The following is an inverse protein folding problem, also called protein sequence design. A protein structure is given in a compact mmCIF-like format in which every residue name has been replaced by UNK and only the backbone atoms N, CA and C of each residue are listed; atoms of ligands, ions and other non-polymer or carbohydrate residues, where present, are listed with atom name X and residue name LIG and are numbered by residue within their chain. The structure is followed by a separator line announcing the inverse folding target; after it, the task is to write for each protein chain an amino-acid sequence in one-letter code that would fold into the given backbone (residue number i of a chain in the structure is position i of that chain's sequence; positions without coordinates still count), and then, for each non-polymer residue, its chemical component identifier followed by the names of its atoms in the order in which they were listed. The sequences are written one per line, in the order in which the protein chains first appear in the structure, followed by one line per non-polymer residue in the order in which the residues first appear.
data_IF_918740198980
#
_entry.id   IF_918740198980
#
_cell.length_a   1.000
_cell.length_b   1.000
_cell.length_c   1.000
_cell.angle_alpha   90.00
_cell.angle_beta   90.00
_cell.angle_gamma   90.00
#
_symmetry.space_group_name_H-M   'P 1'
#
loop_
_entity.id
_entity.type
_entity.pdbx_description
1 polymer ?
#
# COMPACT_ATOMS: atom_id res chain seq x y z
N UNK A 1 -30.02 -21.22 -2.31
CA UNK A 1 -29.49 -21.76 -1.16
C UNK A 1 -30.80 -22.15 -0.13
N UNK A 2 -31.17 -21.04 0.20
CA UNK A 2 -32.71 -21.22 1.00
C UNK A 2 -33.45 -21.88 0.42
N UNK A 3 -33.82 -21.88 -0.77
CA UNK A 3 -34.75 -22.97 -1.43
C UNK A 3 -33.82 -24.89 -1.13
N UNK A 4 -32.32 -24.90 -1.03
CA UNK A 4 -31.91 -25.99 -1.08
C UNK A 4 -32.14 -26.44 0.50
N UNK A 5 -31.94 -25.49 1.72
CA UNK A 5 -31.86 -25.88 2.77
C UNK A 5 -33.03 -25.82 3.04
N UNK A 6 -34.24 -25.59 2.51
CA UNK A 6 -35.76 -26.58 2.41
C UNK A 6 -35.77 -27.92 2.10
N UNK A 7 -35.36 -28.13 0.86
CA UNK A 7 -35.39 -29.27 -0.09
C UNK A 7 -34.06 -30.21 1.02
N UNK A 8 -33.03 -29.94 1.19
CA UNK A 8 -32.41 -31.31 2.40
C UNK A 8 -32.36 -29.80 3.59
N UNK A 9 -32.87 -30.36 4.70
CA UNK A 9 -32.68 -29.81 5.61
C UNK A 9 -31.74 -30.43 6.78
N UNK A 10 -31.33 -29.94 7.41
CA UNK A 10 -29.74 -30.63 7.99
C UNK A 10 -29.88 -31.54 8.75
N UNK A 11 -29.18 -32.57 9.23
CA UNK A 11 -28.95 -33.41 9.82
C UNK A 11 -29.64 -33.97 11.27
N UNK A 12 -29.82 -32.50 11.91
CA UNK A 12 -30.54 -32.22 13.19
C UNK A 12 -31.70 -31.94 13.08
N UNK A 13 -32.57 -31.86 11.99
CA UNK A 13 -34.20 -31.71 11.31
C UNK A 13 -34.75 -32.88 12.57
N UNK A 14 -35.50 -32.31 13.80
CA UNK A 14 -36.64 -33.39 14.38
C UNK A 14 -37.92 -33.00 13.68
N UNK A 15 -38.18 -33.86 13.19
CA UNK A 15 -39.81 -32.92 12.78
C UNK A 15 -40.98 -33.53 13.57
N UNK A 16 -40.93 -33.95 15.17
CA UNK A 16 -41.29 -33.97 15.84
C UNK A 16 -41.40 -32.57 17.04
N UNK A 17 -40.19 -32.12 16.96
CA UNK A 17 -39.76 -30.92 18.29
C UNK A 17 -39.99 -29.46 16.66
N UNK A 18 -39.88 -29.88 15.96
CA UNK A 18 -39.32 -28.25 15.42
C UNK A 18 -40.97 -28.13 13.75
N UNK A 19 -41.21 -26.84 13.93
CA UNK A 19 -42.15 -26.23 13.07
C UNK A 19 -41.42 -25.44 11.86
N UNK A 20 -42.85 -25.42 11.04
CA UNK A 20 -42.18 -25.14 9.76
C UNK A 20 -41.15 -23.79 10.13
N UNK A 21 -41.52 -22.46 10.90
CA UNK A 21 -41.03 -21.41 11.57
C UNK A 21 -39.68 -21.31 11.59
N UNK A 22 -39.48 -22.86 12.41
CA UNK A 22 -37.73 -22.94 12.80
C UNK A 22 -36.84 -23.22 11.84
N UNK A 23 -37.70 -24.43 10.54
CA UNK A 23 -36.88 -24.29 9.29
C UNK A 23 -36.87 -23.04 8.68
N UNK A 24 -37.57 -22.09 8.33
CA UNK A 24 -37.24 -20.77 7.60
C UNK A 24 -36.30 -20.42 8.57
N UNK A 25 -36.38 -19.97 9.94
CA UNK A 25 -35.20 -18.86 10.77
C UNK A 25 -33.79 -19.60 10.52
N UNK A 26 -33.98 -21.19 10.55
CA UNK A 26 -32.41 -21.80 9.93
C UNK A 26 -31.91 -21.83 8.35
N UNK A 27 -32.86 -21.72 7.91
CA UNK A 27 -32.62 -21.73 6.59
C UNK A 27 -32.29 -20.37 6.30
N UNK A 28 -32.52 -18.84 6.27
CA UNK A 28 -33.07 -17.58 6.64
C UNK A 28 -30.96 -17.45 7.42
N UNK A 29 -30.81 -17.92 8.63
CA UNK A 29 -29.32 -17.45 9.30
C UNK A 29 -28.40 -18.02 8.14
N UNK A 30 -28.28 -19.49 7.88
CA UNK A 30 -27.17 -20.07 7.30
C UNK A 30 -27.22 -19.31 5.56
N UNK A 31 -28.45 -18.46 5.55
CA UNK A 31 -28.07 -17.77 4.04
C UNK A 31 -27.38 -16.42 4.43
N UNK A 32 -27.24 -15.71 5.80
CA UNK A 32 -27.37 -14.95 6.09
C UNK A 32 -25.25 -15.07 6.26
N UNK A 33 -25.17 -15.87 6.76
CA UNK A 33 -23.85 -16.60 7.12
C UNK A 33 -23.45 -17.03 5.72
N UNK A 34 -23.86 -17.53 5.22
CA UNK A 34 -23.20 -17.69 3.32
C UNK A 34 -23.02 -16.23 2.56
N UNK A 35 -23.97 -15.42 2.56
CA UNK A 35 -23.75 -14.10 2.30
C UNK A 35 -22.24 -13.29 3.12
N UNK A 36 -22.38 -13.01 4.12
CA UNK A 36 -21.32 -12.95 4.78
C UNK A 36 -19.65 -13.92 4.52
N UNK A 37 -19.92 -14.98 4.04
CA UNK A 37 -18.35 -15.71 3.56
C UNK A 37 -18.36 -15.25 2.53
N UNK A 38 -19.59 -14.68 1.34
CA UNK A 38 -18.66 -14.31 -0.20
C UNK A 38 -18.50 -13.05 -0.21
N UNK A 39 -18.87 -11.93 0.91
CA UNK A 39 -18.48 -10.88 0.86
C UNK A 39 -17.31 -10.77 1.47
N UNK A 40 -16.64 -11.35 2.67
CA UNK A 40 -15.71 -11.31 3.13
C UNK A 40 -14.85 -12.19 1.47
N UNK A 41 -15.12 -13.29 0.92
CA UNK A 41 -13.69 -13.95 -0.25
C UNK A 41 -13.45 -12.60 -1.11
N UNK A 42 -14.89 -11.88 -1.77
CA UNK A 42 -14.86 -10.47 -2.27
C UNK A 42 -13.81 -9.43 -2.06
N UNK A 43 -14.06 -9.27 -0.95
CA UNK A 43 -12.79 -7.90 0.00
C UNK A 43 -11.40 -8.26 0.01
N UNK A 44 -11.44 -9.64 0.45
CA UNK A 44 -9.93 -10.26 0.57
C UNK A 44 -9.39 -10.57 -1.13
N UNK A 45 -10.17 -10.63 -1.69
CA UNK A 45 -9.92 -11.04 -3.49
C UNK A 45 -9.42 -9.07 -3.98
N UNK A 46 -10.20 -8.21 -4.13
CA UNK A 46 -9.67 -6.87 -4.06
C UNK A 46 -8.49 -6.19 -3.51
N UNK A 47 -8.42 -6.45 -2.05
CA UNK A 47 -7.19 -6.44 -1.14
C UNK A 47 -5.76 -7.18 -1.88
N UNK A 48 -6.09 -8.41 -2.49
CA UNK A 48 -5.02 -9.49 -3.05
C UNK A 48 -4.57 -8.81 -4.03
N UNK A 49 -5.48 -8.20 -5.15
CA UNK A 49 -4.93 -7.77 -6.46
C UNK A 49 -4.74 -6.21 -6.41
N UNK A 50 -5.27 -5.38 -4.83
CA UNK A 50 -3.89 -4.33 -4.70
C UNK A 50 -2.77 -4.62 -4.07
N UNK A 51 -2.70 -5.90 -3.39
CA UNK A 51 -1.58 -6.09 -3.16
C UNK A 51 0.16 -6.49 -4.21
N UNK A 52 -0.80 -7.36 -4.95
CA UNK A 52 -0.43 -7.62 -6.33
C UNK A 52 0.45 -6.60 -7.14
N UNK A 53 -0.41 -5.79 -7.58
CA UNK A 53 -0.10 -4.84 -8.19
C UNK A 53 0.85 -3.49 -7.31
N UNK A 54 0.70 -3.40 -6.09
CA UNK A 54 1.76 -2.46 -5.78
C UNK A 54 2.93 -3.62 -5.68
N UNK A 55 3.07 -4.10 -5.29
CA UNK A 55 4.53 -5.30 -5.13
C UNK A 55 5.33 -5.49 -6.19
N UNK A 56 4.40 -5.50 -7.56
CA UNK A 56 4.99 -5.55 -8.82
C UNK A 56 5.42 -4.41 -8.94
N UNK A 57 4.85 -3.42 -9.10
CA UNK A 57 5.12 -2.17 -8.88
C UNK A 57 6.01 -1.28 -8.41
N UNK A 58 6.45 -1.87 -7.11
CA UNK A 58 7.50 -1.42 -6.27
C UNK A 58 8.56 -2.51 -6.50
N UNK A 59 8.82 -3.23 -6.81
CA UNK A 59 9.52 -4.62 -7.04
C UNK A 59 10.44 -3.89 -8.55
N UNK A 60 9.77 -3.56 -9.95
CA UNK A 60 9.98 -3.28 -10.91
C UNK A 60 10.89 -2.11 -10.69
N UNK A 61 9.97 -0.56 -10.11
CA UNK A 61 10.53 0.67 -9.65
C UNK A 61 11.93 0.20 -9.10
N UNK A 62 12.26 -0.20 -7.94
CA UNK A 62 13.59 -0.30 -7.59
C UNK A 62 14.61 -1.33 -8.50
N UNK A 63 14.05 -2.39 -9.23
CA UNK A 63 15.14 -2.36 -10.61
C UNK A 63 15.47 -1.14 -11.23
N UNK A 64 14.70 -0.60 -11.63
CA UNK A 64 14.68 0.28 -12.48
C UNK A 64 15.57 1.36 -11.68
N UNK A 65 15.48 2.23 -10.67
CA UNK A 65 16.37 3.03 -9.76
C UNK A 65 17.82 2.08 -9.98
N UNK A 66 17.79 1.04 -9.00
CA UNK A 66 19.23 -0.09 -9.10
C UNK A 66 19.77 0.39 -10.33
N UNK A 67 19.10 0.25 -11.78
CA UNK A 67 20.07 -0.04 -13.06
C UNK A 67 20.45 1.51 -13.36
N UNK A 68 19.47 2.80 -13.15
CA UNK A 68 19.80 4.36 -13.31
C UNK A 68 21.04 4.57 -12.52
N UNK A 69 20.73 3.84 -11.20
CA UNK A 69 22.04 4.66 -10.54
C UNK A 69 23.56 3.69 -10.98
N UNK A 70 23.51 2.49 -11.20
CA UNK A 70 24.42 2.12 -11.79
C UNK A 70 25.05 2.44 -12.96
N UNK A 71 24.02 2.86 -14.21
CA UNK A 71 24.91 3.46 -14.87
C UNK A 71 25.26 5.04 -14.88
N UNK A 72 24.84 5.30 -14.32
CA UNK A 72 25.22 6.64 -13.56
C UNK A 72 26.55 6.92 -13.04
N UNK A 73 27.38 5.17 -12.70
CA UNK A 73 27.78 5.08 -11.20
C UNK A 73 27.43 5.53 -10.01
N UNK A 74 27.02 5.50 -9.89
CA UNK A 74 26.23 6.10 -8.20
C UNK A 74 25.61 4.83 -7.42
N UNK A 75 25.67 3.70 -7.95
CA UNK A 75 25.82 1.77 -7.39
C UNK A 75 27.70 1.60 -7.45
N UNK A 76 28.11 1.69 -6.54
CA UNK A 76 29.31 1.20 -6.39
C UNK A 76 29.78 0.24 -6.37
N UNK A 77 28.57 -0.76 -5.07
CA UNK A 77 29.06 -2.14 -4.68
C UNK A 77 27.64 -2.61 -4.17
N UNK A 78 28.09 -3.54 -3.42
CA UNK A 78 26.68 -4.55 -2.27
C UNK A 78 26.23 -3.73 -1.47
N UNK A 79 26.22 -2.69 -1.11
CA UNK A 79 25.78 -1.55 0.39
C UNK A 79 25.08 -0.61 -0.58
N UNK A 80 25.25 -0.47 -1.38
CA UNK A 80 24.42 0.80 -2.20
C UNK A 80 23.36 -0.10 -3.14
N UNK A 81 23.21 -1.09 -3.30
CA UNK A 81 22.79 -2.01 -4.19
C UNK A 81 21.61 -2.47 -3.06
N UNK A 82 22.10 -3.27 -1.87
CA UNK A 82 21.09 -3.47 -1.16
C UNK A 82 20.14 -2.28 -0.36
N UNK A 83 21.03 -0.92 -0.10
CA UNK A 83 20.05 0.04 0.54
C UNK A 83 19.07 0.31 -0.57
N UNK A 84 18.70 0.33 -1.82
CA UNK A 84 17.84 0.15 -2.95
C UNK A 84 16.80 -0.53 -2.54
N UNK A 85 17.43 -1.93 -2.33
CA UNK A 85 16.15 -2.37 -2.05
C UNK A 85 15.11 -2.73 -1.01
N UNK A 86 16.22 -2.44 -0.04
CA UNK A 86 15.88 -2.54 1.26
C UNK A 86 15.33 -1.22 2.31
N UNK A 87 15.55 0.00 1.52
CA UNK A 87 15.16 1.23 2.18
C UNK A 87 13.41 1.20 2.27
N UNK A 88 12.98 1.91 3.02
CA UNK A 88 11.79 2.53 2.86
C UNK A 88 10.97 3.26 2.23
N UNK A 89 10.10 3.47 1.43
CA UNK A 89 9.32 4.30 0.25
C UNK A 89 9.94 5.87 0.60
N UNK A 90 9.69 6.36 1.31
CA UNK A 90 10.07 7.38 1.73
C UNK A 90 11.58 7.82 1.72
N UNK A 91 12.26 7.04 1.94
CA UNK A 91 14.05 7.00 1.97
C UNK A 91 13.95 7.09 -0.06
N UNK A 92 13.08 6.11 -0.55
CA UNK A 92 13.75 5.73 -1.55
C UNK A 92 13.24 7.00 -2.29
N UNK A 93 12.31 8.06 -2.07
CA UNK A 93 11.60 9.50 -2.80
C UNK A 93 12.54 10.17 -2.05
N UNK A 94 13.18 10.50 -0.96
CA UNK A 94 14.30 11.22 -0.90
C UNK A 94 15.81 11.00 -1.51
N UNK A 95 15.86 10.01 -2.10
CA UNK A 95 16.98 9.40 -2.73
C UNK A 95 16.65 10.18 -3.94
N UNK A 96 15.85 10.09 -5.03
CA UNK A 96 15.14 10.43 -6.17
C UNK A 96 15.19 11.74 -6.27
N UNK A 97 14.65 12.44 -5.57
CA UNK A 97 14.87 14.11 -4.83
C UNK A 97 16.15 14.38 -5.23
N UNK A 98 17.13 13.92 -4.46
CA UNK A 98 18.46 14.28 -4.84
C UNK A 98 18.92 13.93 -6.35
N UNK A 99 18.08 13.47 -7.13
CA UNK A 99 18.56 13.42 -8.37
C UNK A 99 17.38 14.09 -8.92
N UNK A 100 16.91 15.17 -8.77
CA UNK A 100 16.24 15.88 -9.38
C UNK A 100 14.62 15.64 -9.76
N UNK A 101 14.18 14.02 -8.89
CA UNK A 101 13.05 14.01 -9.79
C UNK A 101 12.32 13.90 -8.20
N UNK A 102 11.24 15.10 -8.25
CA UNK A 102 10.38 15.03 -7.57
C UNK A 102 9.39 13.95 -7.08
N UNK A 103 9.11 12.77 -7.12
CA UNK A 103 7.85 11.82 -7.06
C UNK A 103 6.46 11.97 -6.69
N UNK A 104 6.50 12.96 -5.56
CA UNK A 104 5.47 13.47 -5.11
C UNK A 104 4.33 14.44 -5.89
N UNK A 105 5.12 15.00 -7.05
CA UNK A 105 4.72 15.96 -7.66
C UNK A 105 4.15 15.59 -9.50
N UNK A 106 4.52 13.94 -8.96
CA UNK A 106 3.87 12.80 -10.15
C UNK A 106 1.87 13.10 -10.13
N UNK A 107 1.61 13.39 -11.22
CA UNK A 107 -0.02 12.85 -11.90
C UNK A 107 -0.50 11.58 -11.09
N UNK A 108 -1.43 11.59 -10.11
CA UNK A 108 -2.25 10.33 -9.20
C UNK A 108 -1.18 9.85 -8.52
N UNK A 109 -0.36 10.70 -7.94
CA UNK A 109 0.89 10.29 -7.03
C UNK A 109 0.02 9.74 -5.65
N UNK A 110 -1.10 9.66 -5.25
CA UNK A 110 -2.23 10.37 -3.81
C UNK A 110 -2.68 9.07 -4.08
N UNK A 111 -3.20 8.63 -5.36
CA UNK A 111 -3.65 7.40 -5.29
C UNK A 111 -2.71 6.22 -5.34
N UNK A 112 -1.26 6.24 -5.58
CA UNK A 112 -0.11 5.61 -5.56
C UNK A 112 0.11 5.15 -3.65
N UNK A 113 0.24 6.48 -3.21
CA UNK A 113 0.28 6.72 -1.87
C UNK A 113 -0.54 5.67 -1.11
N UNK A 114 -1.92 6.11 -1.35
CA UNK A 114 -2.94 5.31 -1.33
C UNK A 114 -3.15 3.96 -1.24
N UNK A 115 -3.14 3.46 -1.85
CA UNK A 115 -2.38 1.92 -2.71
C UNK A 115 -1.34 1.07 -1.49
N UNK A 116 -0.19 2.16 -1.31
CA UNK A 116 0.84 1.57 -0.63
C UNK A 116 0.11 1.46 1.07
N UNK A 117 -0.77 2.75 1.36
CA UNK A 117 -1.19 2.46 2.62
C UNK A 117 -1.71 1.02 2.68
N UNK A 118 -2.87 0.94 2.01
CA UNK A 118 -3.74 0.32 1.85
C UNK A 118 -3.40 -1.13 1.91
N UNK A 119 -2.02 -1.40 1.50
CA UNK A 119 -1.56 -2.85 1.08
C UNK A 119 -0.50 -2.76 2.57
N UNK A 120 -0.17 -1.95 2.90
CA UNK A 120 0.24 -2.56 4.30
C UNK A 120 -0.42 -2.57 5.81
N UNK A 121 -1.62 -2.14 5.45
CA UNK A 121 -3.14 -2.30 6.36
C UNK A 121 -3.15 -3.98 6.43
N UNK A 122 -3.59 -3.94 5.36
CA UNK A 122 -4.15 -5.12 4.63
C UNK A 122 -2.91 -6.48 5.21
N UNK A 123 -1.25 -5.85 5.14
CA UNK A 123 -0.35 -7.01 5.79
C UNK A 123 -0.85 -7.25 7.27
N UNK A 124 -0.84 -5.98 8.38
CA UNK A 124 -0.14 -5.36 9.59
C UNK A 124 -1.70 -5.43 10.15
N UNK A 125 -2.62 -4.73 9.53
CA UNK A 125 -3.85 -4.49 10.55
C UNK A 125 -3.65 -3.02 11.33
N UNK A 126 -3.92 -3.20 12.30
CA UNK A 126 -3.78 -1.53 12.93
C UNK A 126 -1.98 -1.70 13.09
N UNK A 127 -1.91 0.33 13.29
CA UNK A 127 -0.27 0.82 13.51
C UNK A 127 -1.01 1.94 12.54
N UNK A 128 0.84 2.31 11.99
CA UNK A 128 0.99 3.64 11.48
C UNK A 128 0.25 4.01 10.16
N UNK A 129 0.55 2.50 9.24
CA UNK A 129 -0.19 3.03 7.89
C UNK A 129 -1.84 3.02 8.33
N UNK A 130 -2.48 2.79 8.95
CA UNK A 130 -3.99 2.71 9.47
C UNK A 130 -4.21 4.11 9.55
N UNK A 131 -3.60 4.55 10.76
CA UNK A 131 -3.62 5.81 11.21
C UNK A 131 -3.52 6.75 10.36
N UNK A 132 -2.04 6.74 9.18
CA UNK A 132 -2.30 7.37 8.22
C UNK A 132 -3.42 7.85 6.90
N UNK A 133 -3.67 6.59 6.79
CA UNK A 133 -4.94 5.96 5.82
C UNK A 133 -6.14 6.91 6.25
N UNK A 134 -6.82 6.60 7.84
CA UNK A 134 -8.10 7.64 8.13
C UNK A 134 -7.57 8.78 7.90
N UNK A 135 -6.34 9.41 8.01
CA UNK A 135 -6.49 10.62 8.36
C UNK A 135 -6.62 11.29 7.15
N UNK A 136 -5.83 10.80 5.68
CA UNK A 136 -5.31 11.47 4.40
C UNK A 136 -6.06 10.56 3.43
N UNK A 137 -6.95 9.78 3.39
CA UNK A 137 -7.71 8.83 2.55
C UNK A 137 -8.99 8.26 3.39
N UNK A 138 -9.58 8.90 4.00
CA UNK A 138 -10.74 8.40 4.77
C UNK A 138 -11.70 7.44 3.97
N UNK A 139 -11.63 8.13 2.17
CA UNK A 139 -12.29 7.35 1.73
C UNK A 139 -12.32 5.40 1.08
N UNK A 140 -11.09 5.35 2.18
CA UNK A 140 -11.18 3.72 2.10
C UNK A 140 -11.50 3.44 3.64
N UNK A 141 -12.07 4.20 4.59
CA UNK A 141 -12.63 3.89 5.87
C UNK A 141 -13.88 4.57 6.00
N UNK A 142 -15.23 3.66 5.16
CA UNK A 142 -16.51 4.83 4.95
C UNK A 142 -17.02 5.05 6.62
N UNK A 143 -16.74 4.34 7.45
CA UNK A 143 -17.28 4.77 8.58
C UNK A 143 -17.17 6.23 9.39
N UNK A 144 -15.87 6.45 8.74
CA UNK A 144 -15.49 8.09 9.24
C UNK A 144 -16.32 9.03 8.71
N UNK A 145 -17.16 8.86 7.49
CA UNK A 145 -17.69 9.78 6.91
C UNK A 145 -19.06 9.57 7.49
N UNK A 146 -19.85 8.77 7.90
CA UNK A 146 -21.43 8.55 8.33
C UNK A 146 -21.14 8.84 9.96
N UNK A 147 -20.43 8.86 10.95
CA UNK A 147 -20.37 9.11 12.29
C UNK A 147 -20.05 10.75 12.67
N UNK A 148 -20.43 11.44 13.10
CA UNK A 148 -19.76 12.44 14.31
C UNK A 148 -19.30 12.14 15.40
N UNK A 149 -19.19 11.20 15.22
CA UNK A 149 -18.66 10.09 16.80
C UNK A 149 -18.59 8.98 16.46
N UNK A 150 -17.27 7.87 16.59
CA UNK A 150 -16.21 8.33 17.29
C UNK A 150 -15.06 7.78 16.06
N UNK A 151 -13.87 8.54 15.88
CA UNK A 151 -12.62 8.26 15.74
C UNK A 151 -12.25 7.09 16.18
N UNK A 152 -12.44 6.69 17.27
CA UNK A 152 -11.96 6.17 18.72
C UNK A 152 -12.14 4.30 18.27
N UNK A 153 -13.67 4.27 17.65
CA UNK A 153 -13.77 2.98 17.41
C UNK A 153 -13.57 1.93 16.35
N UNK A 154 -13.02 3.01 15.21
CA UNK A 154 -12.82 2.82 13.78
C UNK A 154 -11.68 1.80 13.51
N UNK A 155 -11.49 0.80 13.49
CA UNK A 155 -10.31 0.12 13.55
C UNK A 155 -10.09 -0.94 12.15
N UNK A 156 -8.50 -1.36 11.94
CA UNK A 156 -8.46 -2.01 10.34
C UNK A 156 -9.65 -2.70 10.10
N UNK A 157 -10.57 -3.53 10.56
CA UNK A 157 -11.57 -4.28 9.78
C UNK A 157 -12.48 -3.59 8.60
N UNK A 158 -12.37 -1.94 9.23
CA UNK A 158 -13.13 -0.92 8.24
C UNK A 158 -12.65 -0.63 6.95
N UNK A 159 -11.35 -1.20 6.96
CA UNK A 159 -11.16 -0.65 6.05
C UNK A 159 -11.82 -0.99 4.41
N UNK A 160 -11.91 -0.21 3.76
CA UNK A 160 -12.91 -1.21 2.21
C UNK A 160 -12.59 -0.72 1.17
N UNK A 161 -12.09 -1.44 0.63
CA UNK A 161 -11.86 -1.21 -0.52
C UNK A 161 -12.67 -2.21 -2.15
N UNK A 162 -12.97 -1.07 -3.03
CA UNK A 162 -13.72 -1.19 -3.92
C UNK A 162 -13.52 -1.55 -5.62
N UNK A 163 -13.58 -1.77 -6.39
CA UNK A 163 -13.18 -1.80 -7.64
C UNK A 163 -13.00 -0.43 -8.54
N UNK A 164 -13.40 0.56 -8.69
CA UNK A 164 -13.07 1.93 -8.89
C UNK A 164 -12.13 2.32 -8.03
N UNK A 165 -11.83 1.84 -7.18
CA UNK A 165 -10.19 2.31 -6.34
C UNK A 165 -9.55 1.11 -6.71
N UNK A 166 -9.11 -0.29 -7.35
CA UNK A 166 -8.18 -0.69 -8.12
C UNK A 166 -8.28 -0.11 -9.64
N UNK A 167 -9.25 0.08 -10.10
CA UNK A 167 -9.00 1.62 -11.47
C UNK A 167 -8.29 2.91 -11.14
N UNK A 168 -8.64 3.40 -10.36
CA UNK A 168 -7.42 4.72 -9.92
C UNK A 168 -6.53 3.87 -9.23
N UNK A 169 -6.07 2.69 -8.54
CA UNK A 169 -4.95 2.33 -8.53
C UNK A 169 -4.26 2.34 -9.68
N UNK A 170 -4.91 1.59 -10.81
CA UNK A 170 -4.20 1.23 -12.14
C UNK A 170 -3.77 2.35 -12.38
N UNK A 171 -4.79 3.75 -13.03
CA UNK A 171 -4.43 4.84 -13.57
C UNK A 171 -3.18 5.12 -12.89
N UNK A 172 -3.32 4.99 -11.57
CA UNK A 172 -2.02 5.83 -10.79
C UNK A 172 -0.78 5.16 -11.16
N UNK A 173 -0.44 4.52 -11.64
CA UNK A 173 0.33 3.36 -11.73
C UNK A 173 1.12 3.54 -12.85
N UNK A 174 -0.13 3.44 -14.18
CA UNK A 174 0.14 3.89 -14.98
C UNK A 174 0.78 5.33 -15.68
N UNK A 175 0.43 6.59 -14.74
CA UNK A 175 0.65 7.93 -14.88
C UNK A 175 1.56 7.57 -13.91
N UNK A 176 2.72 6.77 -13.18
CA UNK A 176 3.52 6.98 -12.93
C UNK A 176 4.48 6.84 -13.50
N UNK A 177 4.45 5.29 -14.60
CA UNK A 177 5.44 5.12 -15.68
C UNK A 177 5.59 5.88 -16.35
N UNK A 178 4.53 6.53 -16.96
CA UNK A 178 4.76 7.75 -17.81
C UNK A 178 5.43 9.15 -17.51
N UNK A 179 5.09 9.59 -15.91
CA UNK A 179 6.41 10.22 -15.58
C UNK A 179 7.38 10.24 -15.18
N UNK A 180 8.04 9.16 -15.39
CA UNK A 180 9.60 8.69 -15.15
C UNK A 180 10.58 9.54 -16.23
N UNK A 181 11.43 10.32 -15.45
CA UNK A 181 12.31 10.92 -16.33
C UNK A 181 13.18 9.94 -16.79
N UNK A 182 13.17 10.11 -18.47
CA UNK A 182 14.28 9.44 -19.64
C UNK A 182 15.68 8.93 -18.09
N UNK A 183 16.01 9.43 -17.61
CA UNK A 183 18.01 9.79 -17.36
C UNK A 183 17.19 10.41 -15.21
N UNK A 184 17.73 9.89 -14.59
CA UNK A 184 18.38 10.31 -13.15
C UNK A 184 19.24 11.01 -13.56
N UNK A 185 19.39 12.19 -13.89
CA UNK A 185 20.51 13.63 -13.93
C UNK A 185 20.37 14.17 -12.47
N UNK A 186 21.78 14.44 -12.10
CA UNK A 186 22.18 15.69 -11.19
C UNK A 186 22.03 16.79 -12.22
N UNK A 187 21.50 17.82 -11.49
CA UNK A 187 21.61 19.46 -12.63
C UNK A 187 22.59 19.47 -12.66
N UNK A 188 22.96 20.42 -13.85
CA UNK A 188 24.73 20.72 -14.16
C UNK A 188 24.72 21.66 -13.20
N UNK A 189 26.11 22.08 -12.43
CA UNK A 189 26.50 23.17 -11.92
C UNK A 189 26.63 22.43 -10.56
N UNK A 190 25.69 21.56 -9.96
CA UNK A 190 25.75 20.80 -8.50
C UNK A 190 27.13 20.37 -8.15
N UNK A 191 27.82 21.40 -7.08
CA UNK A 191 29.21 20.77 -7.09
C UNK A 191 29.34 19.65 -5.81
N UNK A 192 28.16 19.26 -5.52
CA UNK A 192 27.69 18.25 -4.43
C UNK A 192 26.38 17.54 -4.35
N UNK A 193 26.19 16.63 -4.45
CA UNK A 193 24.77 16.36 -4.36
C UNK A 193 24.39 15.65 -3.30
N UNK A 194 22.92 16.38 -2.32
CA UNK A 194 22.85 16.11 -1.04
C UNK A 194 21.97 14.88 -0.52
N UNK A 195 22.76 13.88 -0.97
CA UNK A 195 22.41 12.54 -0.73
C UNK A 195 21.87 11.98 0.75
N UNK A 196 20.43 10.84 1.15
CA UNK A 196 20.32 10.91 2.22
C UNK A 196 20.81 9.98 3.08
N UNK A 197 21.66 9.97 4.51
CA UNK A 197 22.23 9.52 5.56
C UNK A 197 22.53 8.32 5.08
N UNK A 198 21.43 7.73 4.75
CA UNK A 198 21.55 6.00 4.22
C UNK A 198 22.02 5.20 3.63
N UNK A 199 22.22 6.28 2.59
CA UNK A 199 22.46 6.28 1.16
C UNK A 199 24.41 6.35 1.31
N UNK A 200 24.36 7.60 1.66
CA UNK A 200 25.70 8.23 1.80
C UNK A 200 26.47 7.28 2.93
N UNK A 201 25.77 6.41 3.76
CA UNK A 201 26.60 5.55 4.52
C UNK A 201 26.76 4.41 3.86
N UNK A 202 26.03 4.06 2.79
CA UNK A 202 25.90 2.89 2.23
C UNK A 202 27.56 2.68 0.86
N UNK A 203 27.45 4.39 0.27
CA UNK A 203 28.59 4.47 -0.68
C UNK A 203 30.18 4.58 0.24
N UNK A 204 30.06 5.00 1.33
CA UNK A 204 31.53 4.77 1.94
C UNK A 204 31.52 3.30 2.53
N UNK A 205 30.48 2.59 2.57
CA UNK A 205 31.19 1.08 3.31
C UNK A 205 31.49 0.33 1.58
N UNK A 206 31.14 1.02 0.00
CA UNK A 206 31.41 0.56 -0.67
C UNK A 206 32.83 0.68 -1.15
N UNK A 207 33.45 2.07 -0.78
CA UNK A 207 34.46 2.44 -0.54
C UNK A 207 34.75 3.83 -1.94
N UNK A 208 33.46 4.30 -1.86
CA UNK A 208 33.78 5.59 -2.56
C UNK A 208 34.04 7.14 -1.52
N UNK A 209 35.15 7.54 -1.94
CA UNK A 209 35.79 8.76 -0.95
C UNK A 209 34.31 10.07 -1.47
N UNK A 210 34.32 10.53 0.44
CA UNK A 210 32.98 11.54 0.37
C UNK A 210 32.48 12.10 -0.26
N UNK A 211 31.23 12.76 -0.43
CA UNK A 211 30.12 13.37 -0.76
C UNK A 211 29.72 14.40 -0.04
N UNK A 212 30.07 15.48 0.51
CA UNK A 212 29.42 16.13 1.55
C UNK A 212 28.16 15.99 2.14
N UNK A 213 28.17 15.30 3.07
CA UNK A 213 26.80 15.24 3.90
C UNK A 213 26.47 16.79 4.74
N UNK A 214 25.72 17.61 4.43
CA UNK A 214 25.53 18.23 5.41
C UNK A 214 24.33 17.38 6.23
N UNK A 215 24.54 17.37 7.55
CA UNK A 215 23.61 17.58 9.00
C UNK A 215 22.46 17.92 8.54
N UNK A 216 21.69 17.84 8.14
CA UNK A 216 20.46 18.90 8.59
C UNK A 216 20.27 18.84 10.27
N UNK A 217 20.93 19.39 11.63
CA UNK A 217 20.44 19.62 12.69
C UNK A 217 18.79 19.41 12.91
N UNK A 218 18.06 18.73 13.86
CA UNK A 218 16.37 19.10 14.39
C UNK A 218 16.54 20.52 14.92
N UNK A 219 16.08 21.76 13.87
CA UNK A 219 15.50 22.87 14.57
C UNK A 219 14.41 22.42 15.46
N UNK A 220 14.91 22.68 17.05
CA UNK A 220 14.20 22.71 18.22
C UNK A 220 14.44 24.44 18.23
N UNK A 221 12.77 24.95 18.99
CA UNK A 221 12.40 25.89 18.71
C UNK A 221 12.73 27.27 19.14
#
# INVERSE_FOLDING_TARGET
MEQDCLENPPECFDPEQWDMSMVYEAAFHQSLEHYDLLHEMRERTLLGIAAGMYHHFEKSFRVRVARELRQAGWVIGEKTRDQVWRCEWTQLEALLVAFGWDVPSVPHYQDLEALRLVVNVFKHGEGPAFEALKQRFPRFVPQLESDEGSWRYVDYTHMCVTEEHLDAFSNAIVSFWEAIPLQLAVEEGVTALELPSFYAKAMRQDGCPTFMTQQTAPHSP
#
